data_IF_722302930435
#
_entry.id   IF_722302930435
#
_cell.length_a   1.000
_cell.length_b   1.000
_cell.length_c   1.000
_cell.angle_alpha   90.00
_cell.angle_beta   90.00
_cell.angle_gamma   90.00
#
_symmetry.space_group_name_H-M   'P 1'
#
loop_
_entity.id
_entity.type
_entity.pdbx_description
1 polymer ?
#
# COMPACT_ATOMS: atom_id res chain seq x y z
N UNK A 1 -13.42 24.71 -2.87
CA UNK A 1 -13.89 23.66 -2.91
C UNK A 1 -13.40 22.99 -1.73
N UNK A 2 -14.30 22.05 -0.61
CA UNK A 2 -14.01 21.38 0.43
C UNK A 2 -12.87 20.63 0.52
N UNK A 3 -12.39 20.43 2.16
CA UNK A 3 -11.22 19.46 2.14
C UNK A 3 -11.24 17.93 1.71
N UNK A 4 -10.45 17.02 1.91
CA UNK A 4 -10.47 16.24 1.59
C UNK A 4 -11.99 14.70 2.53
N UNK A 5 -11.93 15.35 3.84
CA UNK A 5 -12.77 14.96 4.53
C UNK A 5 -13.73 15.40 4.01
N UNK A 6 -14.34 16.57 3.74
CA UNK A 6 -15.71 16.87 3.19
C UNK A 6 -16.30 16.17 1.73
N UNK A 7 -15.00 16.06 0.99
CA UNK A 7 -15.63 15.28 -0.69
C UNK A 7 -15.81 13.49 -0.11
N UNK A 8 -15.10 12.90 1.07
CA UNK A 8 -15.03 11.83 1.41
C UNK A 8 -16.47 11.11 2.33
N UNK A 9 -16.86 12.61 2.83
CA UNK A 9 -18.16 12.73 3.86
C UNK A 9 -19.48 12.33 2.31
N UNK A 10 -19.20 13.19 1.63
CA UNK A 10 -20.18 13.25 0.49
C UNK A 10 -20.53 12.07 -0.60
N UNK A 11 -19.51 11.57 -0.91
CA UNK A 11 -19.06 9.93 -1.63
C UNK A 11 -19.78 9.03 -0.96
N UNK A 12 -19.56 8.94 1.15
CA UNK A 12 -20.36 7.74 1.44
C UNK A 12 -22.00 7.38 0.80
N UNK A 13 -22.95 8.00 0.75
CA UNK A 13 -24.05 7.26 0.07
C UNK A 13 -23.82 6.27 -1.20
N UNK A 14 -23.33 7.48 -2.10
CA UNK A 14 -22.66 6.72 -3.30
C UNK A 14 -22.07 5.91 -4.06
N UNK A 15 -21.26 5.32 -2.36
CA UNK A 15 -20.33 4.51 -2.37
C UNK A 15 -21.13 2.92 -2.05
N UNK A 16 -22.40 2.93 -0.87
CA UNK A 16 -22.59 2.00 -0.67
C UNK A 16 -24.02 1.20 -1.54
N UNK A 17 -23.77 -0.14 -1.25
CA UNK A 17 -24.49 -1.03 -1.94
C UNK A 17 -23.68 -1.96 -2.75
N UNK A 18 -23.93 -3.41 -3.35
CA UNK A 18 -23.51 -3.73 -4.70
C UNK A 18 -24.40 -3.54 -6.09
N UNK A 19 -23.94 -3.97 -7.22
CA UNK A 19 -24.88 -4.48 -8.74
C UNK A 19 -24.04 -4.10 -9.74
N UNK A 20 -24.79 -3.77 -10.82
CA UNK A 20 -23.86 -3.29 -12.11
C UNK A 20 -23.86 -2.09 -11.85
N UNK A 21 -24.72 -1.52 -11.60
CA UNK A 21 -24.67 0.05 -11.49
C UNK A 21 -23.72 0.62 -10.98
N UNK A 22 -22.96 0.07 -10.29
CA UNK A 22 -22.08 0.68 -8.79
C UNK A 22 -21.50 1.45 -9.51
N UNK A 23 -21.17 1.24 -10.92
CA UNK A 23 -20.19 1.89 -11.37
C UNK A 23 -20.69 3.62 -11.87
N UNK A 24 -22.05 3.68 -12.34
CA UNK A 24 -22.48 4.82 -12.71
C UNK A 24 -22.77 5.69 -11.68
N UNK A 25 -23.41 5.05 -10.21
CA UNK A 25 -23.66 5.94 -9.09
C UNK A 25 -22.03 6.17 -8.88
N UNK A 26 -21.29 5.76 -8.55
CA UNK A 26 -19.86 6.24 -8.12
C UNK A 26 -19.85 7.56 -9.00
N UNK A 27 -20.03 7.23 -10.48
CA UNK A 27 -19.37 8.55 -11.15
C UNK A 27 -20.05 9.77 -11.12
N UNK A 28 -21.54 9.18 -10.65
CA UNK A 28 -22.41 10.65 -10.45
C UNK A 28 -22.23 11.52 -9.60
N UNK A 29 -21.90 10.36 -8.35
CA UNK A 29 -21.35 10.91 -6.82
C UNK A 29 -20.25 11.74 -6.87
N UNK A 30 -19.26 11.31 -7.67
CA UNK A 30 -18.05 11.78 -7.77
C UNK A 30 -17.89 13.29 -8.63
N UNK A 31 -19.03 13.23 -9.58
CA UNK A 31 -18.94 14.78 -10.24
C UNK A 31 -19.94 15.98 -9.42
N UNK A 32 -21.33 15.12 -8.95
CA UNK A 32 -21.44 16.13 -7.45
C UNK A 32 -20.90 16.49 -6.58
N UNK A 33 -20.28 15.71 -5.89
CA UNK A 33 -19.12 15.63 -4.84
C UNK A 33 -18.12 16.76 -5.33
N UNK A 34 -17.28 16.82 -6.38
CA UNK A 34 -16.23 17.47 -6.61
C UNK A 34 -16.92 18.80 -7.58
N UNK A 35 -17.78 19.11 -7.25
CA UNK A 35 -18.56 20.69 -7.80
C UNK A 35 -18.98 20.21 -9.52
N UNK A 36 -18.43 19.60 -10.07
CA UNK A 36 -18.17 19.33 -11.46
C UNK A 36 -20.01 18.96 -12.32
N UNK A 37 -21.13 19.00 -11.61
CA UNK A 37 -21.89 19.20 -11.89
C UNK A 37 -22.68 20.05 -10.70
N UNK A 38 -23.92 20.32 -11.11
CA UNK A 38 -24.62 21.02 -10.08
C UNK A 38 -26.08 20.17 -9.87
N UNK A 39 -26.22 19.41 -10.34
CA UNK A 39 -27.33 18.39 -10.76
C UNK A 39 -26.92 17.06 -10.86
N UNK A 40 -28.03 15.93 -10.52
CA UNK A 40 -27.60 14.73 -10.73
C UNK A 40 -27.84 14.12 -12.19
N UNK A 41 -28.68 14.96 -12.81
CA UNK A 41 -28.55 14.54 -14.40
C UNK A 41 -28.05 15.18 -15.22
N UNK A 42 -27.17 16.42 -14.71
CA UNK A 42 -25.87 16.54 -15.67
C UNK A 42 -24.62 16.17 -15.54
N UNK A 43 -24.87 15.50 -14.26
CA UNK A 43 -23.43 14.21 -13.48
C UNK A 43 -23.92 13.15 -14.21
N UNK A 44 -24.86 12.78 -14.46
CA UNK A 44 -25.13 11.41 -15.55
C UNK A 44 -24.49 11.70 -17.04
N UNK A 45 -25.18 12.49 -17.79
CA UNK A 45 -24.96 13.26 -18.75
C UNK A 45 -23.26 12.85 -19.09
N UNK A 46 -22.67 13.73 -17.68
CA UNK A 46 -21.06 13.85 -18.20
C UNK A 46 -20.41 12.74 -17.63
N UNK A 47 -20.77 11.49 -17.63
CA UNK A 47 -20.64 9.94 -17.03
C UNK A 47 -21.03 9.13 -18.43
N UNK A 48 -21.97 9.27 -18.54
CA UNK A 48 -22.40 8.88 -20.16
C UNK A 48 -21.20 8.99 -21.12
N UNK A 49 -21.11 10.47 -21.43
CA UNK A 49 -19.82 11.18 -22.49
C UNK A 49 -18.34 10.05 -22.18
N UNK A 50 -17.95 10.26 -20.88
CA UNK A 50 -16.68 9.83 -20.60
C UNK A 50 -16.96 8.34 -20.61
N UNK A 51 -18.02 7.36 -20.66
CA UNK A 51 -17.63 5.99 -20.91
C UNK A 51 -17.71 5.65 -22.00
N UNK A 52 -18.39 6.87 -22.72
CA UNK A 52 -18.29 6.53 -24.31
C UNK A 52 -16.83 6.85 -25.34
N UNK A 53 -15.93 8.05 -24.52
CA UNK A 53 -14.82 8.44 -24.44
C UNK A 53 -13.76 8.04 -23.62
N UNK A 54 -13.24 6.47 -23.67
CA UNK A 54 -12.22 6.67 -22.58
C UNK A 54 -10.93 7.22 -22.45
N UNK A 55 -10.27 8.29 -21.53
CA UNK A 55 -9.39 8.59 -21.60
C UNK A 55 -8.43 7.37 -21.69
N UNK A 56 -7.23 7.87 -22.50
CA UNK A 56 -6.38 6.94 -22.66
C UNK A 56 -5.58 6.51 -21.40
N UNK A 57 -5.02 5.58 -21.12
CA UNK A 57 -4.30 5.27 -19.58
C UNK A 57 -2.98 6.07 -19.94
N UNK A 58 -2.68 6.90 -19.32
CA UNK A 58 -1.73 7.81 -19.19
C UNK A 58 -0.30 6.66 -18.71
N UNK A 59 0.67 6.93 -19.51
CA UNK A 59 1.77 5.98 -19.96
C UNK A 59 2.60 5.47 -18.14
N UNK A 60 1.95 4.19 -17.31
CA UNK A 60 2.62 3.95 -15.74
C UNK A 60 3.99 4.41 -15.88
N UNK A 61 4.73 5.53 -15.45
CA UNK A 61 5.81 5.60 -15.00
C UNK A 61 6.73 4.37 -14.42
N UNK A 62 7.45 3.15 -15.64
CA UNK A 62 7.97 2.32 -15.07
C UNK A 62 8.68 2.33 -13.87
N UNK A 63 8.50 1.17 -12.60
CA UNK A 63 9.18 1.27 -11.55
C UNK A 63 10.64 1.02 -12.15
N UNK A 64 11.50 2.03 -11.85
CA UNK A 64 12.77 2.01 -12.42
C UNK A 64 13.17 0.43 -12.00
N UNK A 65 14.18 -0.25 -12.57
CA UNK A 65 14.97 -1.25 -12.63
C UNK A 65 16.10 -0.30 -11.92
N UNK A 66 16.34 -0.14 -10.56
CA UNK A 66 17.72 0.60 -9.69
C UNK A 66 18.91 -0.52 -10.54
N UNK A 67 19.34 -0.53 -11.01
CA UNK A 67 20.91 -0.94 -11.58
C UNK A 67 21.95 0.06 -10.44
N UNK A 68 22.30 -0.41 -9.52
CA UNK A 68 22.96 -0.34 -8.53
C UNK A 68 24.43 -0.32 -9.46
N UNK A 69 25.52 0.34 -9.30
CA UNK A 69 26.92 0.58 -8.93
C UNK A 69 27.65 -0.17 -8.16
N UNK A 70 28.03 -1.34 -8.52
CA UNK A 70 29.03 -1.93 -7.60
C UNK A 70 29.86 -1.27 -7.15
N UNK A 71 30.62 -1.36 -7.80
CA UNK A 71 31.71 0.03 -7.62
C UNK A 71 32.03 1.75 -6.72
N UNK A 72 31.02 1.82 -7.10
CA UNK A 72 30.14 3.13 -6.26
C UNK A 72 30.09 3.08 -4.76
N UNK A 73 28.92 1.82 -4.90
CA UNK A 73 28.98 1.71 -3.49
C UNK A 73 29.42 0.92 -2.50
N UNK A 74 30.48 0.42 -3.16
CA UNK A 74 31.71 -0.20 -2.01
C UNK A 74 32.23 1.12 -1.87
N UNK A 75 32.54 1.84 -2.65
CA UNK A 75 34.00 2.81 -2.55
C UNK A 75 32.99 3.70 -1.21
N UNK A 76 31.71 4.20 -1.54
CA UNK A 76 31.04 4.50 -0.34
C UNK A 76 30.96 4.30 1.07
N UNK A 77 30.61 2.41 1.41
CA UNK A 77 30.65 1.83 2.23
C UNK A 77 31.80 1.82 2.95
N UNK A 78 33.04 1.66 2.09
CA UNK A 78 34.29 1.35 2.73
C UNK A 78 34.63 2.65 3.15
N UNK A 79 34.58 3.82 3.17
CA UNK A 79 34.15 5.06 3.79
C UNK A 79 33.48 5.27 5.06
N UNK A 80 32.60 4.82 5.34
CA UNK A 80 31.42 4.62 6.14
C UNK A 80 31.22 3.55 7.46
N UNK A 81 32.26 2.61 7.53
CA UNK A 81 32.55 1.69 7.84
C UNK A 81 33.68 1.42 9.11
N UNK A 82 34.08 1.83 10.08
CA UNK A 82 34.85 1.54 11.31
C UNK A 82 35.16 0.55 11.52
N UNK A 83 36.36 -0.26 12.59
CA UNK A 83 36.71 -0.98 13.39
C UNK A 83 35.14 -1.25 14.10
N UNK A 84 34.23 -0.41 14.56
CA UNK A 84 33.07 -1.21 15.40
C UNK A 84 31.57 -1.39 15.17
N UNK A 85 31.44 -0.82 13.61
CA UNK A 85 30.46 -1.15 12.95
C UNK A 85 29.83 -2.54 12.69
N UNK A 86 28.41 -2.66 13.77
CA UNK A 86 27.81 -4.02 13.93
C UNK A 86 27.45 -4.37 12.74
N UNK A 87 26.62 -5.33 12.19
CA UNK A 87 26.16 -6.23 11.01
C UNK A 87 25.05 -5.71 10.69
N UNK A 88 24.27 -4.86 11.88
CA UNK A 88 22.68 -4.67 12.01
C UNK A 88 23.03 -2.83 11.64
N UNK A 89 24.06 -1.99 11.66
CA UNK A 89 24.24 -0.84 11.23
C UNK A 89 24.34 -1.01 9.34
N UNK A 90 25.05 -2.26 8.93
CA UNK A 90 25.54 -2.42 7.60
C UNK A 90 24.16 -2.11 6.02
N UNK A 91 23.21 -2.22 6.97
CA UNK A 91 21.99 -1.80 6.35
C UNK A 91 21.68 -0.36 6.06
N UNK A 92 21.90 -0.03 6.58
CA UNK A 92 21.56 1.39 6.77
C UNK A 92 22.55 2.27 6.00
N UNK A 93 23.62 2.00 6.43
CA UNK A 93 24.91 2.20 5.96
C UNK A 93 24.80 2.08 4.05
N UNK A 94 24.24 0.82 3.98
CA UNK A 94 24.36 0.68 1.90
C UNK A 94 22.87 1.27 2.02
N UNK A 95 22.06 1.76 2.32
CA UNK A 95 21.09 2.60 1.95
C UNK A 95 21.23 4.05 1.67
N UNK A 96 22.19 4.36 2.97
CA UNK A 96 22.84 5.86 2.51
C UNK A 96 23.59 5.73 1.50
N UNK A 97 24.51 4.94 1.15
CA UNK A 97 25.06 4.99 0.41
C UNK A 97 24.19 4.38 -1.64
N UNK A 98 23.06 4.27 -1.07
CA UNK A 98 22.41 3.98 -3.03
C UNK A 98 21.63 4.89 -2.68
N UNK A 99 20.82 5.34 -1.92
CA UNK A 99 19.12 6.71 -1.66
C UNK A 99 18.23 5.28 -1.39
N UNK A 100 18.72 3.91 -1.62
CA UNK A 100 17.32 2.94 -1.46
C UNK A 100 17.11 2.92 -0.26
N UNK A 101 15.41 2.71 0.24
CA UNK A 101 14.72 2.52 1.61
C UNK A 101 15.37 1.25 1.74
N UNK A 102 16.14 1.49 2.76
CA UNK A 102 16.12 -0.16 4.46
C UNK A 102 14.95 -1.05 4.02
N UNK A 103 14.46 -1.94 3.47
CA UNK A 103 13.65 -2.83 3.63
C UNK A 103 13.48 -2.85 5.44
N UNK A 104 12.67 -2.40 6.27
CA UNK A 104 12.81 -2.39 7.54
C UNK A 104 12.58 -3.87 8.04
N UNK A 105 13.41 -4.57 9.37
CA UNK A 105 13.49 -5.66 9.49
C UNK A 105 12.05 -6.11 9.63
N UNK A 106 11.74 -7.18 9.59
CA UNK A 106 10.53 -8.13 9.49
C UNK A 106 9.64 -7.88 10.88
N UNK A 107 8.74 -6.81 11.10
CA UNK A 107 8.58 -6.83 12.59
C UNK A 107 7.62 -7.87 12.73
N UNK A 108 7.52 -8.49 14.29
CA UNK A 108 7.13 -9.52 14.94
C UNK A 108 5.49 -9.52 14.28
N UNK A 109 5.04 -8.16 14.54
CA UNK A 109 3.92 -7.14 13.94
C UNK A 109 3.54 -7.83 12.46
N UNK A 110 4.33 -7.28 11.36
CA UNK A 110 3.96 -7.54 10.27
C UNK A 110 3.98 -8.96 10.15
N UNK A 111 5.25 -10.15 10.52
CA UNK A 111 5.46 -11.19 10.70
C UNK A 111 4.10 -11.95 10.69
N UNK A 112 3.43 -11.71 12.00
CA UNK A 112 1.89 -11.99 12.67
C UNK A 112 0.68 -12.01 11.60
N UNK A 113 0.62 -10.25 11.16
CA UNK A 113 -0.35 -10.58 10.31
C UNK A 113 0.01 -10.99 9.30
N UNK A 114 0.94 -11.39 8.68
CA UNK A 114 1.20 -11.84 7.28
C UNK A 114 0.65 -13.24 7.40
N UNK A 115 1.32 -14.06 8.63
CA UNK A 115 0.42 -15.96 9.13
C UNK A 115 -1.30 -15.26 9.48
N UNK A 116 -1.69 -14.37 9.68
CA UNK A 116 -3.25 -14.40 9.79
C UNK A 116 -3.77 -14.77 8.72
N UNK A 117 -3.40 -13.89 7.63
CA UNK A 117 -3.89 -13.50 6.21
C UNK A 117 -3.93 -15.19 5.53
N UNK A 118 -2.79 -15.77 5.70
CA UNK A 118 -2.46 -17.22 4.91
C UNK A 118 -3.04 -18.48 5.70
N UNK A 119 -3.26 -18.42 6.98
CA UNK A 119 -4.32 -19.07 7.69
C UNK A 119 -5.90 -18.14 8.24
N UNK A 120 -6.33 -18.15 6.77
CA UNK A 120 -7.85 -17.43 6.99
C UNK A 120 -8.30 -17.84 8.40
N UNK A 121 -9.28 -16.92 9.10
CA UNK A 121 -9.79 -17.29 10.31
C UNK A 121 -11.48 -16.66 9.92
N UNK A 122 -12.41 -17.90 10.05
CA UNK A 122 -13.54 -17.71 10.07
C UNK A 122 -14.20 -17.18 11.20
N UNK A 123 -13.92 -16.27 11.75
CA UNK A 123 -15.02 -15.62 12.41
C UNK A 123 -14.79 -16.40 14.19
N UNK A 124 -14.50 -17.23 14.35
CA UNK A 124 -13.99 -17.98 15.80
C UNK A 124 -13.50 -17.48 16.77
N UNK A 125 -13.24 -16.41 17.51
CA UNK A 125 -12.63 -16.10 18.81
C UNK A 125 -11.96 -16.82 19.35
N UNK A 126 -12.06 -18.31 19.54
CA UNK A 126 -11.04 -19.12 20.39
C UNK A 126 -10.25 -19.75 18.97
N UNK A 127 -10.46 -20.10 17.37
CA UNK A 127 -9.30 -20.10 16.44
C UNK A 127 -8.53 -18.62 16.53
N UNK A 128 -9.12 -17.44 16.86
CA UNK A 128 -8.47 -16.25 16.72
C UNK A 128 -7.28 -16.47 17.80
N UNK A 129 -7.49 -17.22 18.71
CA UNK A 129 -6.56 -16.85 19.65
C UNK A 129 -5.32 -18.41 19.46
N UNK A 130 -5.45 -19.54 18.96
CA UNK A 130 -5.04 -20.40 18.75
C UNK A 130 -4.00 -20.13 17.66
N UNK A 131 -4.75 -19.65 16.46
CA UNK A 131 -3.96 -19.07 15.59
C UNK A 131 -2.96 -17.59 15.72
N UNK A 132 -2.73 -17.36 16.96
CA UNK A 132 -2.17 -16.09 17.53
C UNK A 132 -0.67 -16.65 17.80
N UNK A 133 -0.94 -17.96 19.28
CA UNK A 133 0.31 -19.01 19.29
C UNK A 133 0.64 -19.01 18.64
N UNK A 134 0.08 -19.67 17.57
CA UNK A 134 0.97 -20.71 16.35
C UNK A 134 1.87 -20.05 15.41
N UNK A 135 1.69 -18.51 15.22
CA UNK A 135 1.89 -17.77 14.28
C UNK A 135 3.69 -17.14 15.43
N UNK A 136 3.08 -16.90 16.27
CA UNK A 136 3.76 -16.19 17.88
C UNK A 136 5.13 -17.55 18.20
N UNK A 137 4.39 -19.03 18.21
CA UNK A 137 5.94 -20.03 17.65
C UNK A 137 6.51 -20.45 16.62
N UNK A 138 5.63 -19.76 15.41
CA UNK A 138 6.57 -20.02 14.08
C UNK A 138 7.75 -18.59 13.69
N UNK A 139 7.09 -17.73 14.60
CA UNK A 139 8.14 -16.55 14.98
C UNK A 139 9.50 -16.79 15.74
N UNK A 140 9.28 -17.03 16.59
CA UNK A 140 10.36 -17.83 17.54
C UNK A 140 11.39 -18.79 17.12
N UNK A 141 10.53 -19.84 16.32
CA UNK A 141 11.35 -20.62 15.70
C UNK A 141 12.57 -20.26 14.40
N UNK A 142 11.90 -18.87 13.62
CA UNK A 142 12.90 -18.10 12.97
C UNK A 142 13.90 -17.33 13.48
N UNK A 143 13.41 -16.80 15.10
CA UNK A 143 14.57 -16.04 15.48
C UNK A 143 15.79 -16.69 16.15
N UNK A 144 15.38 -18.36 16.67
CA UNK A 144 16.90 -19.15 16.70
C UNK A 144 17.14 -19.88 15.47
N UNK A 145 16.77 -19.49 14.14
CA UNK A 145 17.28 -20.11 12.97
C UNK A 145 18.39 -19.22 12.40
N UNK A 146 18.58 -17.52 13.12
CA UNK A 146 19.54 -16.52 12.63
C UNK A 146 20.50 -16.77 14.00
#
# INVERSE_FOLDING_TARGET
>A
MGSHAEYTTCMVPWMKGGGPDRKERFCIGAKLCSGKANNQEEAAKLCAEAAANPKLPKARKARGKCTIDSAALASCVIKLIDNTTNVSQLGSIIAGCTGQRVEKPLTRESFIKKCFRENIVTGDIKETQKLRSLCTAKWKEQEVAV
#
